data_IF_352321678334
#
_entry.id   IF_352321678334
#
_cell.length_a   1.000
_cell.length_b   1.000
_cell.length_c   1.000
_cell.angle_alpha   90.00
_cell.angle_beta   90.00
_cell.angle_gamma   90.00
#
_symmetry.space_group_name_H-M   'P 1'
#
loop_
_entity.id
_entity.type
_entity.pdbx_description
1 polymer ?
#
# COMPACT_ATOMS: atom_id res chain seq x y z
N UNK A 1 39.20 27.96 25.72
CA UNK A 1 38.56 26.93 24.42
C UNK A 1 37.90 25.91 24.97
N UNK A 2 36.75 25.78 25.56
CA UNK A 2 35.81 24.84 26.02
C UNK A 2 34.32 24.77 25.67
N UNK A 3 34.01 25.94 24.34
CA UNK A 3 33.10 26.35 24.54
C UNK A 3 32.18 25.76 22.85
N UNK A 4 33.75 25.60 22.18
CA UNK A 4 32.62 24.97 20.64
C UNK A 4 33.14 23.47 20.25
N UNK A 5 33.33 22.93 21.29
CA UNK A 5 32.83 21.64 20.84
C UNK A 5 31.64 20.56 21.06
N UNK A 6 30.40 21.66 21.92
CA UNK A 6 29.43 21.19 21.90
C UNK A 6 28.48 21.89 20.48
N UNK A 7 29.38 22.61 19.53
CA UNK A 7 28.33 22.94 18.74
C UNK A 7 28.47 22.05 17.34
N UNK A 8 29.71 20.39 17.52
CA UNK A 8 29.91 20.01 16.15
C UNK A 8 28.96 18.37 16.74
N UNK A 9 28.63 18.38 17.98
CA UNK A 9 27.85 17.01 18.18
C UNK A 9 26.41 17.33 17.66
N UNK A 10 25.65 18.64 17.13
CA UNK A 10 24.52 18.74 16.90
C UNK A 10 24.12 18.47 15.36
N UNK A 11 25.28 18.39 14.29
CA UNK A 11 25.60 18.78 13.18
C UNK A 11 25.47 17.25 12.16
N UNK A 12 25.79 16.30 13.20
CA UNK A 12 26.04 14.69 12.69
C UNK A 12 24.76 13.54 12.82
N UNK A 13 23.72 14.03 12.97
CA UNK A 13 22.52 12.47 12.66
C UNK A 13 21.07 13.50 12.24
N UNK A 14 21.44 14.06 10.63
CA UNK A 14 20.33 13.63 9.50
C UNK A 14 21.52 12.25 8.77
N UNK A 15 20.96 11.35 9.59
CA UNK A 15 20.85 10.32 8.96
C UNK A 15 19.46 10.02 8.08
N UNK A 16 19.47 10.42 6.79
CA UNK A 16 18.39 10.26 6.07
C UNK A 16 17.99 8.95 6.43
N UNK A 17 17.51 8.07 7.26
CA UNK A 17 17.63 6.64 7.19
C UNK A 17 15.81 6.65 6.04
N UNK A 18 16.74 6.06 4.84
CA UNK A 18 15.95 5.74 3.34
C UNK A 18 15.25 4.42 4.50
N UNK A 19 13.97 5.01 4.32
CA UNK A 19 13.14 3.44 4.94
C UNK A 19 12.67 3.02 3.56
N UNK A 20 12.97 1.20 4.21
CA UNK A 20 13.00 0.50 2.83
C UNK A 20 11.51 -0.11 2.94
N UNK A 21 10.42 0.17 1.34
CA UNK A 21 9.71 -0.28 1.06
C UNK A 21 9.49 -1.81 0.48
N UNK A 22 8.78 -2.89 0.93
CA UNK A 22 8.86 -3.85 0.02
C UNK A 22 6.89 -3.93 -0.72
N UNK A 23 7.25 -3.65 -1.68
CA UNK A 23 6.16 -3.94 -2.70
C UNK A 23 6.16 -5.39 -3.36
N UNK A 24 4.18 -5.74 -3.41
CA UNK A 24 4.10 -6.75 -4.36
C UNK A 24 3.94 -7.24 -5.54
N UNK A 25 4.55 -7.26 -6.55
CA UNK A 25 3.99 -6.99 -7.77
C UNK A 25 3.64 -8.51 -7.92
N UNK A 26 3.44 -8.99 -9.36
CA UNK A 26 2.82 -10.29 -10.15
C UNK A 26 3.61 -10.64 -11.12
N UNK A 27 4.74 -12.06 -11.27
CA UNK A 27 4.88 -12.34 -12.43
C UNK A 27 3.89 -12.83 -13.33
N UNK A 28 4.46 -13.37 -14.28
CA UNK A 28 3.36 -13.75 -15.81
C UNK A 28 2.29 -14.66 -14.58
N UNK A 29 2.79 -16.10 -14.11
CA UNK A 29 1.69 -16.58 -13.67
C UNK A 29 0.97 -16.35 -12.39
N UNK A 30 0.88 -14.89 -12.05
CA UNK A 30 0.02 -13.81 -11.45
C UNK A 30 0.50 -14.67 -9.81
N UNK A 31 2.08 -15.09 -9.70
CA UNK A 31 2.07 -15.18 -8.24
C UNK A 31 2.91 -14.15 -7.41
N UNK A 32 3.05 -13.99 -6.16
CA UNK A 32 3.80 -12.58 -5.46
C UNK A 32 4.97 -12.89 -6.34
N UNK A 33 5.64 -11.48 -6.29
CA UNK A 33 7.49 -11.02 -6.55
C UNK A 33 7.57 -9.92 -5.50
N UNK A 34 7.77 -9.84 -4.07
CA UNK A 34 8.08 -8.63 -3.76
C UNK A 34 9.59 -8.13 -3.70
N UNK A 35 8.99 -6.94 -4.29
CA UNK A 35 10.60 -6.09 -4.51
C UNK A 35 10.75 -4.89 -3.43
N UNK A 36 12.32 -4.35 -3.15
CA UNK A 36 12.92 -3.46 -1.87
C UNK A 36 12.63 -2.33 -2.87
N UNK A 37 11.99 -1.60 -2.11
CA UNK A 37 12.81 0.16 -2.92
C UNK A 37 13.11 0.76 -1.24
N UNK A 38 13.57 2.35 -2.11
CA UNK A 38 13.94 3.07 -0.80
C UNK A 38 12.29 3.83 -0.85
N UNK A 39 11.93 4.15 0.31
CA UNK A 39 10.75 4.95 0.67
C UNK A 39 11.41 6.48 1.05
N UNK A 40 10.20 7.65 0.70
CA UNK A 40 10.62 8.65 1.08
C UNK A 40 9.98 9.09 2.62
N UNK A 41 8.64 10.24 2.27
CA UNK A 41 8.29 10.35 3.40
C UNK A 41 6.97 10.21 3.43
N UNK A 42 6.01 9.32 2.33
CA UNK A 42 4.46 8.70 2.71
C UNK A 42 4.45 7.55 2.07
N UNK A 43 4.88 6.72 3.26
CA UNK A 43 4.62 5.27 2.59
C UNK A 43 3.58 4.82 2.01
N UNK A 44 2.36 5.03 2.67
CA UNK A 44 0.82 4.70 2.04
C UNK A 44 1.07 5.20 0.68
N UNK A 45 1.34 6.80 0.31
CA UNK A 45 1.24 6.86 -0.96
C UNK A 45 2.34 6.51 -1.69
N UNK A 46 3.08 6.31 -1.51
CA UNK A 46 4.74 5.56 -2.30
C UNK A 46 3.95 4.20 -2.59
N UNK A 47 4.09 3.29 -1.95
CA UNK A 47 2.92 1.84 -2.19
C UNK A 47 2.26 2.01 -3.16
N UNK A 48 1.24 3.04 -3.13
CA UNK A 48 0.20 3.19 -4.21
C UNK A 48 0.84 3.41 -5.97
N UNK A 49 1.82 4.78 -5.38
CA UNK A 49 2.44 4.69 -6.84
C UNK A 49 3.53 3.96 -7.38
N UNK A 50 4.35 3.35 -6.80
CA UNK A 50 5.39 1.74 -6.69
C UNK A 50 4.38 0.87 -7.22
N UNK A 51 3.02 0.58 -6.80
CA UNK A 51 2.57 -0.77 -7.17
C UNK A 51 1.54 -0.21 -8.66
N UNK A 52 1.24 1.03 -9.16
CA UNK A 52 0.71 1.36 -10.03
C UNK A 52 1.87 1.59 -11.02
N UNK A 53 2.84 1.55 -11.06
CA UNK A 53 4.48 1.21 -11.96
C UNK A 53 5.45 0.12 -11.58
N UNK A 54 4.73 -1.03 -12.57
CA UNK A 54 5.14 -2.29 -11.70
C UNK A 54 6.66 -2.05 -12.61
N UNK A 55 7.56 -2.26 -12.62
CA UNK A 55 8.72 -2.93 -13.35
C UNK A 55 8.76 -4.03 -14.32
N UNK A 56 9.81 -3.57 -15.80
CA UNK A 56 9.51 -4.43 -17.13
C UNK A 56 9.15 -6.12 -16.04
N UNK A 57 8.55 -7.07 -17.03
CA UNK A 57 8.34 -8.31 -16.82
C UNK A 57 7.28 -8.55 -15.76
N UNK A 58 6.74 -7.80 -14.77
CA UNK A 58 6.24 -7.48 -13.59
C UNK A 58 4.42 -6.77 -14.23
N UNK A 59 3.95 -7.34 -13.38
CA UNK A 59 2.43 -6.89 -13.12
C UNK A 59 1.73 -6.64 -11.87
N UNK A 60 0.49 -5.59 -12.62
CA UNK A 60 0.30 -4.72 -11.05
C UNK A 60 -1.24 -4.14 -11.98
N UNK A 61 -2.37 -4.50 -11.08
CA UNK A 61 -3.79 -4.63 -10.95
C UNK A 61 -4.11 -3.12 -10.43
N UNK A 62 -3.21 -2.27 -9.72
CA UNK A 62 -3.52 -0.93 -9.33
C UNK A 62 -3.36 -0.08 -10.59
N UNK A 63 -4.53 0.82 -10.57
CA UNK A 63 -4.52 2.16 -11.41
C UNK A 63 -3.59 3.17 -10.81
N UNK A 64 -2.98 3.29 -11.74
CA UNK A 64 -2.59 4.81 -11.83
C UNK A 64 -3.31 5.78 -10.83
N UNK A 65 -2.99 6.56 -9.81
CA UNK A 65 -3.58 7.72 -8.78
C UNK A 65 -5.21 7.25 -8.63
N UNK A 66 -5.33 6.09 -8.51
CA UNK A 66 -6.49 5.19 -7.35
C UNK A 66 -6.45 5.64 -6.02
N UNK A 67 -5.81 5.91 -5.00
CA UNK A 67 -6.35 6.55 -3.73
C UNK A 67 -6.33 7.38 -4.09
N UNK A 68 -7.30 8.11 -3.36
CA UNK A 68 -8.01 9.41 -3.21
C UNK A 68 -7.55 10.04 -2.39
N UNK A 69 -7.48 9.69 -1.15
CA UNK A 69 -7.53 9.82 0.42
C UNK A 69 -6.73 8.10 1.63
N UNK A 70 -5.86 8.93 1.99
CA UNK A 70 -6.31 7.60 3.13
C UNK A 70 -6.02 8.02 4.86
N UNK A 71 -6.70 7.06 6.13
CA UNK A 71 -6.50 7.90 7.53
C UNK A 71 -6.15 6.63 8.27
N UNK A 72 -5.90 7.16 9.56
CA UNK A 72 -5.13 6.42 10.65
C UNK A 72 -6.38 6.53 11.72
N UNK A 73 -7.23 5.69 11.89
CA UNK A 73 -7.88 5.43 13.09
C UNK A 73 -7.56 4.48 14.08
N UNK A 74 -7.38 4.61 14.85
CA UNK A 74 -6.52 3.63 16.03
C UNK A 74 -5.56 3.00 15.17
N UNK A 75 -6.03 1.29 15.82
CA UNK A 75 -5.58 0.68 14.33
C UNK A 75 -5.88 0.27 13.41
N UNK A 76 -6.61 1.22 12.36
CA UNK A 76 -7.18 1.09 11.47
C UNK A 76 -6.49 2.29 10.18
N UNK A 77 -6.07 1.26 9.17
CA UNK A 77 -5.72 2.19 7.97
C UNK A 77 -7.23 2.57 7.27
N UNK A 78 -7.57 3.73 6.73
CA UNK A 78 -8.55 3.81 5.58
C UNK A 78 -8.50 4.43 4.59
N UNK A 79 -8.76 3.72 3.53
CA UNK A 79 -8.49 4.04 1.94
C UNK A 79 -9.61 4.11 1.46
N UNK A 80 -9.41 5.29 0.53
CA UNK A 80 -10.95 5.87 0.14
C UNK A 80 -9.88 5.91 -1.38
N UNK A 81 -10.68 4.93 -2.29
CA UNK A 81 -10.52 4.94 -3.74
C UNK A 81 -11.23 5.54 -5.06
N UNK A 82 -10.86 6.57 -5.68
CA UNK A 82 -11.03 6.82 -7.01
C UNK A 82 -12.23 5.77 -7.82
N UNK A 83 -13.42 5.66 -8.05
CA UNK A 83 -14.37 4.60 -7.94
C UNK A 83 -14.37 4.58 -9.78
N UNK A 84 -13.68 5.84 -10.17
CA UNK A 84 -13.55 6.11 -11.73
C UNK A 84 -12.30 5.21 -12.25
N UNK A 85 -11.50 5.53 -10.99
CA UNK A 85 -9.96 4.57 -11.64
C UNK A 85 -9.86 3.15 -11.73
N UNK A 86 -11.20 2.29 -11.06
CA UNK A 86 -11.54 1.08 -11.05
C UNK A 86 -12.73 0.80 -12.10
N UNK A 87 -12.97 1.30 -13.02
CA UNK A 87 -14.04 1.00 -13.86
C UNK A 87 -13.26 -0.07 -14.75
N UNK A 88 -14.31 -1.14 -15.19
CA UNK A 88 -13.72 -1.83 -16.52
C UNK A 88 -12.95 -3.09 -15.26
N UNK A 89 -12.47 -3.21 -14.56
CA UNK A 89 -12.19 -4.49 -13.80
C UNK A 89 -13.42 -5.42 -13.93
N UNK A 90 -12.57 -6.26 -14.53
CA UNK A 90 -13.43 -7.64 -14.21
C UNK A 90 -13.18 -8.48 -13.30
N UNK A 91 -13.77 -9.56 -12.19
CA UNK A 91 -13.38 -10.36 -10.99
C UNK A 91 -11.87 -10.71 -11.30
N UNK A 92 -11.00 -10.98 -12.19
CA UNK A 92 -9.93 -11.37 -11.54
C UNK A 92 -8.73 -9.78 -11.17
N UNK A 93 -8.97 -8.88 -12.01
CA UNK A 93 -9.03 -7.19 -11.86
C UNK A 93 -9.52 -7.38 -10.55
N UNK A 94 -10.34 -7.44 -9.99
CA UNK A 94 -10.84 -6.71 -8.76
C UNK A 94 -10.08 -7.19 -7.61
N UNK A 95 -10.21 -8.85 -7.98
CA UNK A 95 -9.51 -9.52 -7.17
C UNK A 95 -8.11 -9.76 -6.86
N UNK A 96 -7.11 -9.44 -7.14
CA UNK A 96 -5.66 -9.34 -7.72
C UNK A 96 -5.30 -7.61 -7.15
N UNK A 97 -6.43 -6.53 -7.53
CA UNK A 97 -6.10 -5.28 -7.06
C UNK A 97 -6.59 -5.10 -5.50
N UNK A 98 -7.17 -6.15 -4.84
CA UNK A 98 -7.43 -6.20 -3.43
C UNK A 98 -6.29 -6.88 -2.76
N UNK A 99 -5.83 -7.87 -3.41
CA UNK A 99 -4.82 -8.94 -2.70
C UNK A 99 -3.23 -7.83 -2.78
N UNK A 100 -3.08 -7.41 -3.78
CA UNK A 100 -1.63 -6.66 -3.70
C UNK A 100 -1.68 -5.67 -2.97
N UNK A 101 -2.75 -4.66 -3.18
CA UNK A 101 -2.87 -3.56 -2.16
C UNK A 101 -3.19 -4.03 -0.64
N UNK A 102 -3.70 -5.10 -0.11
CA UNK A 102 -3.93 -5.44 0.76
C UNK A 102 -2.40 -6.06 2.10
N UNK A 103 -1.89 -6.82 0.75
CA UNK A 103 -0.67 -7.37 1.28
C UNK A 103 0.52 -6.73 1.30
N UNK A 104 0.63 -5.50 0.21
CA UNK A 104 2.24 -4.65 0.54
C UNK A 104 1.61 -3.85 1.68
N UNK A 105 0.55 -3.09 1.96
CA UNK A 105 -0.20 -2.63 3.05
C UNK A 105 0.74 -3.14 4.14
N UNK A 106 0.14 -4.47 4.55
CA UNK A 106 0.92 -5.07 5.68
C UNK A 106 1.71 -5.56 5.54
N UNK A 107 3.00 -5.43 4.84
CA UNK A 107 4.46 -5.60 4.47
C UNK A 107 4.71 -5.00 5.38
N UNK A 108 4.52 -3.81 5.39
CA UNK A 108 5.24 -2.16 5.43
C UNK A 108 4.19 -1.14 6.85
N UNK A 109 3.62 -1.79 6.82
CA UNK A 109 2.73 -0.39 7.70
C UNK A 109 2.29 -1.28 8.67
N UNK A 110 3.27 -1.78 10.03
CA UNK A 110 3.17 -2.31 10.81
C UNK A 110 2.30 -1.93 12.14
N UNK A 111 2.02 -0.90 12.14
CA UNK A 111 0.83 -0.47 13.46
C UNK A 111 -0.41 -0.49 12.79
N UNK A 112 -0.65 -1.12 11.79
CA UNK A 112 -2.20 -1.26 11.29
C UNK A 112 -2.75 -2.96 11.65
N UNK A 113 -3.77 -3.06 11.60
CA UNK A 113 -4.59 -4.59 12.35
C UNK A 113 -5.28 -4.71 11.41
N UNK A 114 -6.00 -3.46 10.81
CA UNK A 114 -7.05 -3.62 9.80
C UNK A 114 -7.07 -2.53 9.22
N UNK A 115 -7.41 -3.16 7.49
CA UNK A 115 -7.67 -2.07 6.66
C UNK A 115 -9.41 -1.82 6.22
N UNK A 116 -9.73 -0.63 5.86
CA UNK A 116 -10.98 -0.46 5.63
C UNK A 116 -10.95 0.48 4.23
N UNK A 117 -11.80 0.06 3.30
CA UNK A 117 -11.83 0.42 1.91
C UNK A 117 -13.42 1.51 1.62
N UNK A 118 -13.36 2.65 1.35
CA UNK A 118 -13.80 3.75 0.75
C UNK A 118 -14.06 3.74 -0.74
N UNK A 119 -15.25 3.93 -1.09
CA UNK A 119 -14.97 4.17 -3.00
C UNK A 119 -15.70 5.79 -2.97
N UNK A 120 -14.86 6.62 -3.38
CA UNK A 120 -15.62 7.90 -3.58
C UNK A 120 -15.81 8.67 -2.09
N UNK A 121 -15.87 8.29 -1.28
CA UNK A 121 -15.85 8.83 0.10
C UNK A 121 -17.01 7.83 1.30
N UNK A 122 -17.96 6.71 0.12
CA UNK A 122 -18.20 6.04 0.81
C UNK A 122 -18.08 4.82 0.88
N UNK A 123 -19.19 4.37 1.68
CA UNK A 123 -19.37 3.09 2.35
C UNK A 123 -19.94 1.93 1.32
N UNK A 124 -19.26 0.63 0.53
CA UNK A 124 -19.62 0.00 -0.42
C UNK A 124 -19.63 -1.50 -0.11
N UNK A 125 -21.07 -2.17 -0.62
CA UNK A 125 -21.07 -3.56 -0.71
C UNK A 125 -19.84 -4.28 -1.34
N UNK A 126 -19.14 -4.24 -2.19
CA UNK A 126 -18.16 -4.67 -3.46
C UNK A 126 -17.19 -3.36 -3.97
N UNK A 127 -15.92 -3.49 -4.70
CA UNK A 127 -15.09 -3.14 -5.06
C UNK A 127 -15.47 -1.75 -6.10
N UNK A 128 -15.80 -2.89 -7.57
CA UNK A 128 -16.55 -2.39 -8.33
C UNK A 128 -18.06 -2.66 -8.83
N UNK A 129 -17.77 -4.44 -8.64
CA UNK A 129 -19.13 -5.44 -9.10
C UNK A 129 -18.63 -6.70 -8.61
N UNK A 130 -18.05 -6.98 -8.20
CA UNK A 130 -17.84 -8.65 -8.01
C UNK A 130 -17.03 -8.94 -6.57
N UNK A 131 -16.23 -8.26 -5.57
CA UNK A 131 -15.34 -8.44 -4.70
C UNK A 131 -16.10 -7.80 -3.75
N UNK A 132 -16.22 -8.15 -2.38
CA UNK A 132 -16.78 -7.66 -1.35
C UNK A 132 -15.79 -6.96 -0.26
N UNK A 133 -16.11 -5.87 -0.11
CA UNK A 133 -15.63 -4.71 0.53
C UNK A 133 -16.47 -4.26 1.55
N UNK A 134 -17.47 -4.87 2.33
CA UNK A 134 -18.70 -4.54 3.24
C UNK A 134 -17.75 -3.88 4.62
N UNK A 135 -16.59 -5.51 5.03
CA UNK A 135 -15.91 -5.65 6.40
C UNK A 135 -14.20 -4.63 6.09
N UNK A 136 -13.66 -4.52 7.46
CA UNK A 136 -12.62 -3.91 7.54
C UNK A 136 -11.73 -5.56 7.07
N UNK A 137 -10.20 -5.68 6.73
CA UNK A 137 -9.35 -6.32 6.20
C UNK A 137 -8.53 -7.18 7.56
N UNK A 138 -8.38 -7.82 8.05
CA UNK A 138 -7.70 -8.06 9.36
C UNK A 138 -6.02 -8.11 8.81
N UNK A 139 -5.18 -8.02 9.37
CA UNK A 139 -4.20 -8.44 8.84
C UNK A 139 -3.70 -9.78 9.14
N UNK A 140 -4.29 -10.43 10.35
CA UNK A 140 -3.81 -11.92 10.25
C UNK A 140 -4.13 -12.48 9.05
N UNK A 141 -4.89 -12.46 8.16
CA UNK A 141 -5.55 -13.22 7.39
C UNK A 141 -4.74 -12.58 5.78
N UNK A 142 -4.26 -11.18 5.77
CA UNK A 142 -3.81 -10.50 4.56
C UNK A 142 -2.17 -10.44 4.59
N UNK A 143 -1.93 -10.47 5.83
CA UNK A 143 -0.22 -10.37 5.72
C UNK A 143 0.27 -11.43 5.21
N UNK A 144 -0.64 -12.32 4.47
CA UNK A 144 -0.01 -13.83 3.94
C UNK A 144 -0.64 -13.34 2.26
N UNK A 145 -0.16 -13.94 1.40
CA UNK A 145 -0.26 -14.19 -0.27
C UNK A 145 -1.31 -15.59 0.05
N UNK A 146 -2.74 -15.34 0.13
CA UNK A 146 -3.52 -16.44 0.14
C UNK A 146 -4.07 -16.70 -1.23
N UNK A 147 -3.81 -16.69 -2.43
CA UNK A 147 -4.03 -16.77 -3.76
C UNK A 147 -3.23 -18.11 -3.93
N UNK A 148 -4.10 -19.28 -4.36
CA UNK A 148 -3.26 -20.57 -4.64
C UNK A 148 -3.87 -21.13 -5.86
#
# INVERSE_FOLDING_TARGET
MKKYAFFTIILMTIVVFSTELKICYLNEDLLPVVKVIEAKENPVLEIFEALSSPPPELRSFVPQNVLRAYFFVGDYLILDLYGEKLKGMDFEAERYFLHQTLYTIFLNVKGVNNVYILVDGKRRGVLVKHVDIRFSFPREVWEKWPIH
#
